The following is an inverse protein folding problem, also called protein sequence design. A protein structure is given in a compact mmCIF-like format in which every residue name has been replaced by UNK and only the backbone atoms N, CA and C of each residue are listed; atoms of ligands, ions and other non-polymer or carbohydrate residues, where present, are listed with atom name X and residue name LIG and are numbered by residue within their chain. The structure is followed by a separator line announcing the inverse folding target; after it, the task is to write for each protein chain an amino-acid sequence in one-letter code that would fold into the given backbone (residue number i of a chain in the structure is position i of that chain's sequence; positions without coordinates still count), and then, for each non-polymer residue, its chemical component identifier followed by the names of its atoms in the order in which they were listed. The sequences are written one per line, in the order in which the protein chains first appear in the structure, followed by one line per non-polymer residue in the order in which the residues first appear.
data_IF_768937229103
#
_entry.id   IF_768937229103
#
_cell.length_a   1.000
_cell.length_b   1.000
_cell.length_c   1.000
_cell.angle_alpha   90.00
_cell.angle_beta   90.00
_cell.angle_gamma   90.00
#
_symmetry.space_group_name_H-M   'P 1'
#
loop_
_entity.id
_entity.type
_entity.pdbx_description
1 polymer ?
#
# COMPACT_ATOMS: atom_id res chain seq x y z
N UNK A 1 12.02 27.22 9.81
CA UNK A 1 11.17 26.00 9.29
C UNK A 1 10.65 24.71 9.82
N UNK A 2 9.55 24.77 9.75
CA UNK A 2 8.36 24.32 10.27
C UNK A 2 7.98 22.66 9.43
N UNK A 3 8.16 21.10 10.48
CA UNK A 3 7.69 20.18 9.52
C UNK A 3 6.17 20.37 8.70
N UNK A 4 5.21 20.79 9.05
CA UNK A 4 3.83 21.15 8.77
C UNK A 4 4.47 21.45 7.81
N UNK A 5 5.13 22.27 7.33
CA UNK A 5 5.17 23.53 5.93
C UNK A 5 5.77 22.47 4.90
N UNK A 6 6.58 21.61 5.29
CA UNK A 6 7.28 20.56 4.64
C UNK A 6 6.34 19.49 3.88
N UNK A 7 5.54 19.38 5.00
CA UNK A 7 4.99 18.15 4.46
C UNK A 7 3.81 18.84 3.44
N UNK A 8 3.02 19.90 3.96
CA UNK A 8 1.91 20.25 2.94
C UNK A 8 2.61 21.03 1.58
N UNK A 9 4.15 21.00 1.70
CA UNK A 9 4.62 21.89 -0.05
C UNK A 9 4.07 20.47 -1.14
N UNK A 10 3.50 21.11 -1.66
CA UNK A 10 3.10 20.31 -3.25
C UNK A 10 3.79 21.19 -4.55
N UNK A 11 4.22 20.16 -5.53
CA UNK A 11 4.56 20.90 -6.78
C UNK A 11 3.09 21.53 -7.40
N UNK A 12 3.27 22.64 -8.23
CA UNK A 12 2.57 23.43 -8.58
C UNK A 12 1.66 22.10 -10.04
N UNK A 13 2.60 21.27 -10.23
CA UNK A 13 2.03 20.34 -11.34
C UNK A 13 2.34 18.94 -11.29
N UNK A 14 1.63 18.36 -10.28
CA UNK A 14 1.52 17.10 -9.69
C UNK A 14 1.62 16.27 -11.49
N UNK A 15 2.39 15.26 -11.39
CA UNK A 15 2.40 14.17 -12.57
C UNK A 15 1.07 13.44 -12.07
N UNK A 16 0.08 12.96 -13.33
CA UNK A 16 -1.28 11.75 -13.16
C UNK A 16 -1.05 10.54 -12.38
N UNK A 17 0.52 9.51 -12.58
CA UNK A 17 1.04 9.19 -11.47
C UNK A 17 1.20 9.61 -10.61
N UNK A 18 2.09 10.58 -9.84
CA UNK A 18 1.78 11.03 -8.62
C UNK A 18 0.69 10.72 -7.99
N UNK A 19 -0.38 11.61 -8.68
CA UNK A 19 -1.64 11.55 -7.86
C UNK A 19 -2.12 10.79 -7.76
N UNK A 20 -1.95 9.25 -8.74
CA UNK A 20 -2.71 7.90 -8.26
C UNK A 20 -1.85 6.94 -6.98
N UNK A 21 -0.37 7.67 -7.19
CA UNK A 21 0.54 6.79 -6.03
C UNK A 21 0.03 7.59 -4.62
N UNK A 22 -0.46 8.97 -4.48
CA UNK A 22 -0.96 9.62 -3.39
C UNK A 22 -2.49 8.97 -3.27
N UNK A 23 -3.23 8.79 -3.84
CA UNK A 23 -4.02 8.12 -3.96
C UNK A 23 -4.46 6.65 -3.36
N UNK A 24 -3.54 5.72 -3.21
CA UNK A 24 -2.86 4.84 -3.37
C UNK A 24 -2.64 4.60 -1.44
N UNK A 25 -1.71 5.58 -1.29
CA UNK A 25 -1.23 6.12 -0.09
C UNK A 25 -2.88 6.36 0.76
N UNK A 26 -3.39 6.64 0.27
CA UNK A 26 -5.01 7.05 1.65
C UNK A 26 -5.62 5.79 1.54
N UNK A 27 -5.71 4.84 0.37
CA UNK A 27 -5.96 3.45 0.53
C UNK A 27 -5.54 2.63 1.56
N UNK A 28 -3.83 2.88 1.66
CA UNK A 28 -2.89 2.24 2.52
C UNK A 28 -3.46 2.46 3.93
N UNK A 29 -3.22 3.79 4.36
CA UNK A 29 -3.97 4.66 5.59
C UNK A 29 -4.69 4.10 6.25
N UNK A 30 -6.14 3.76 4.96
CA UNK A 30 -7.33 3.31 5.72
C UNK A 30 -7.77 2.28 5.93
N UNK A 31 -7.11 1.37 5.12
CA UNK A 31 -6.29 -0.50 5.65
C UNK A 31 -5.65 -0.46 6.64
N UNK A 32 -4.46 0.45 6.92
CA UNK A 32 -3.97 0.04 8.17
C UNK A 32 -5.12 0.23 9.29
N UNK A 33 -5.19 1.45 9.45
CA UNK A 33 -6.16 2.32 10.32
C UNK A 33 -7.44 0.85 10.68
N UNK A 34 -8.21 0.50 9.74
CA UNK A 34 -9.19 -0.93 9.94
C UNK A 34 -8.19 -1.98 11.02
N UNK A 35 -6.88 -2.22 9.84
CA UNK A 35 -6.50 -3.28 10.89
C UNK A 35 -5.76 -3.18 12.96
N UNK A 36 -5.85 -1.54 12.53
CA UNK A 36 -5.38 -1.35 13.91
C UNK A 36 -6.42 -1.60 14.76
N UNK A 37 -7.28 -0.65 14.41
CA UNK A 37 -8.76 -0.43 15.03
C UNK A 37 -9.72 -2.16 15.59
N UNK A 38 -9.29 -2.74 14.27
CA UNK A 38 -10.23 -3.62 14.37
C UNK A 38 -9.37 -4.70 13.73
N UNK A 39 -8.60 -5.45 14.37
CA UNK A 39 -8.28 -6.76 14.10
C UNK A 39 -9.40 -7.90 13.93
N UNK A 40 -10.26 -7.70 13.90
CA UNK A 40 -11.50 -8.83 13.66
C UNK A 40 -12.17 -8.44 12.19
N UNK A 41 -11.42 -7.29 11.27
CA UNK A 41 -11.86 -7.46 10.21
C UNK A 41 -11.07 -8.50 9.18
N UNK A 42 -10.03 -9.13 9.95
CA UNK A 42 -9.40 -9.91 9.12
C UNK A 42 -10.34 -11.46 8.68
N UNK A 43 -11.09 -11.56 10.32
CA UNK A 43 -12.01 -12.60 9.86
C UNK A 43 -13.47 -12.40 9.27
N UNK A 44 -13.90 -11.38 9.74
CA UNK A 44 -15.39 -10.90 9.20
C UNK A 44 -15.01 -10.43 7.76
N UNK A 45 -14.18 -9.99 7.22
CA UNK A 45 -14.35 -9.83 5.29
C UNK A 45 -13.39 -11.11 4.61
N UNK A 46 -12.30 -11.69 5.54
CA UNK A 46 -11.69 -12.54 4.94
C UNK A 46 -11.85 -13.58 5.02
N UNK A 47 -12.59 -14.22 6.07
CA UNK A 47 -13.25 -15.65 6.47
C UNK A 47 -12.09 -15.76 7.42
N UNK A 48 -10.64 -15.58 7.60
CA UNK A 48 -9.97 -15.81 8.19
C UNK A 48 -10.22 -16.78 9.40
N UNK A 49 -9.16 -17.77 9.92
CA UNK A 49 -9.48 -18.46 11.56
C UNK A 49 -9.48 -17.67 12.44
N UNK A 50 -10.27 -17.64 13.33
CA UNK A 50 -10.36 -17.36 14.91
C UNK A 50 -8.74 -17.36 15.75
N UNK A 51 -8.29 -16.38 16.12
CA UNK A 51 -6.99 -15.71 16.82
C UNK A 51 -7.02 -16.84 17.63
N UNK A 52 -5.70 -17.37 17.83
CA UNK A 52 -6.04 -17.96 19.58
C UNK A 52 -4.62 -17.62 20.40
N UNK A 53 -3.80 -16.71 19.81
CA UNK A 53 -2.34 -16.42 20.99
C UNK A 53 -2.58 -14.62 20.51
N UNK A 54 -1.58 -14.58 20.10
CA UNK A 54 -0.75 -13.05 20.08
C UNK A 54 -1.13 -12.46 18.33
N UNK A 55 -1.71 -13.26 17.58
CA UNK A 55 -2.20 -12.68 16.00
C UNK A 55 -3.31 -11.64 16.43
N UNK A 56 -3.94 -11.57 17.01
CA UNK A 56 -4.68 -10.00 17.18
C UNK A 56 -3.84 -8.67 17.48
N UNK A 57 -2.46 -9.18 18.38
CA UNK A 57 -1.42 -7.73 18.53
C UNK A 57 -0.63 -7.76 16.85
N UNK A 58 -0.05 -8.74 16.59
CA UNK A 58 0.55 -9.02 15.06
C UNK A 58 -0.27 -7.83 14.23
N UNK A 59 -1.48 -8.77 13.87
CA UNK A 59 -2.37 -8.13 13.09
C UNK A 59 -2.50 -6.33 13.17
N UNK A 60 -2.65 -5.81 14.42
CA UNK A 60 -2.18 -4.21 14.79
C UNK A 60 -0.77 -3.77 14.20
N UNK A 61 0.36 -4.50 14.47
CA UNK A 61 1.82 -4.51 14.02
C UNK A 61 1.42 -4.27 12.40
N UNK A 62 0.93 -5.57 11.86
CA UNK A 62 0.79 -4.86 10.64
C UNK A 62 -0.32 -3.91 9.59
N UNK A 63 -1.16 -3.72 10.30
CA UNK A 63 -1.94 -2.34 10.36
C UNK A 63 -1.02 -0.93 10.39
N UNK A 64 -0.30 -0.80 11.62
CA UNK A 64 0.58 -0.49 11.48
C UNK A 64 1.49 -0.40 10.57
N UNK A 65 2.13 -0.89 10.14
CA UNK A 65 3.35 -1.11 8.69
C UNK A 65 2.58 -0.78 7.74
N UNK A 66 1.16 -1.49 7.51
CA UNK A 66 0.75 -0.53 5.93
C UNK A 66 0.58 0.91 5.98
N UNK A 67 0.29 1.02 7.16
CA UNK A 67 -0.45 2.50 7.46
C UNK A 67 0.78 3.34 7.16
N UNK A 68 2.20 3.20 7.58
CA UNK A 68 3.77 3.45 7.94
C UNK A 68 3.64 3.91 5.78
N UNK A 69 3.52 2.32 5.23
CA UNK A 69 3.70 2.36 4.22
C UNK A 69 2.17 3.40 2.98
N UNK A 70 1.05 3.05 3.70
CA UNK A 70 0.01 4.72 3.12
C UNK A 70 1.10 5.84 3.14
N UNK A 71 1.31 6.45 4.41
CA UNK A 71 1.59 7.34 4.85
C UNK A 71 3.15 7.81 3.83
N UNK A 72 3.91 7.26 3.87
CA UNK A 72 5.37 7.29 2.77
C UNK A 72 4.73 7.23 0.94
N UNK A 73 3.19 6.80 0.86
CA UNK A 73 3.25 6.37 -0.88
C UNK A 73 2.68 7.93 -0.78
N UNK A 74 1.41 8.32 0.27
CA UNK A 74 0.94 9.62 0.33
C UNK A 74 1.95 11.21 -0.11
N UNK A 75 2.97 11.16 0.62
CA UNK A 75 3.90 11.87 0.95
C UNK A 75 5.03 11.83 -0.58
N UNK A 76 4.86 10.79 -0.41
CA UNK A 76 6.46 10.10 -1.82
C UNK A 76 5.61 10.51 -3.30
N UNK A 77 4.03 10.34 -3.11
CA UNK A 77 3.09 10.94 -4.71
C UNK A 77 3.45 12.69 -4.40
N UNK A 78 2.95 12.91 -3.78
CA UNK A 78 2.70 14.29 -3.42
C UNK A 78 4.18 15.21 -3.29
N UNK A 79 4.90 14.67 -3.39
CA UNK A 79 6.45 15.49 -3.73
C UNK A 79 6.93 15.31 -5.01
N UNK A 80 6.07 14.60 -5.84
CA UNK A 80 6.08 14.54 -7.55
C UNK A 80 7.05 13.86 -8.16
N UNK A 81 8.39 13.22 -7.47
CA UNK A 81 9.40 12.80 -7.18
C UNK A 81 8.86 11.35 -8.03
N UNK A 82 9.55 11.36 -9.49
CA UNK A 82 9.36 9.95 -10.48
C UNK A 82 10.27 8.55 -10.13
N UNK A 83 11.06 8.87 -9.12
CA UNK A 83 11.68 7.92 -9.26
C UNK A 83 11.05 7.22 -7.66
N UNK A 84 10.64 8.24 -6.93
CA UNK A 84 10.31 7.18 -6.05
C UNK A 84 8.49 6.69 -6.23
N UNK A 85 8.03 7.19 -6.99
CA UNK A 85 6.98 6.17 -7.59
C UNK A 85 7.31 5.53 -8.57
N UNK A 86 8.15 5.15 -9.27
CA UNK A 86 8.92 4.30 -9.74
C UNK A 86 8.87 2.66 -8.67
N UNK A 87 10.16 3.17 -7.70
CA UNK A 87 10.42 2.64 -6.77
C UNK A 87 9.03 1.88 -5.96
N UNK A 88 7.86 2.27 -5.92
CA UNK A 88 6.76 1.16 -5.53
C UNK A 88 6.20 1.04 -6.16
N UNK A 89 6.37 0.57 -7.71
CA UNK A 89 5.78 0.07 -8.72
C UNK A 89 6.92 -1.62 -8.35
N UNK A 90 8.18 -1.49 -8.37
CA UNK A 90 8.63 -2.39 -8.43
C UNK A 90 8.32 -3.66 -6.91
N UNK A 91 8.45 -2.53 -5.95
CA UNK A 91 8.33 -3.29 -4.60
C UNK A 91 6.93 -3.81 -4.57
N UNK A 92 5.74 -3.12 -5.19
CA UNK A 92 4.19 -4.29 -5.25
C UNK A 92 4.26 -4.96 -6.02
N UNK A 93 4.98 -5.52 -7.17
CA UNK A 93 4.93 -6.06 -8.39
C UNK A 93 6.22 -7.57 -7.77
N UNK A 94 7.03 -7.32 -7.21
CA UNK A 94 8.19 -8.67 -7.07
C UNK A 94 8.01 -8.98 -5.21
N UNK A 95 8.46 -8.13 -4.66
CA UNK A 95 8.82 -8.08 -3.10
C UNK A 95 7.18 -8.95 -2.16
N UNK A 96 6.79 -8.13 -2.31
CA UNK A 96 5.56 -7.96 -1.87
C UNK A 96 4.27 -9.40 -2.05
N UNK A 97 4.31 -9.61 -3.27
CA UNK A 97 3.45 -10.69 -3.52
C UNK A 97 4.35 -11.92 -3.18
N UNK A 98 5.94 -11.80 -3.90
CA UNK A 98 6.93 -12.80 -3.40
C UNK A 98 6.44 -13.76 -2.43
N UNK A 99 6.56 -12.65 -1.02
CA UNK A 99 6.34 -12.70 0.41
C UNK A 99 5.50 -13.17 0.94
N UNK A 100 3.84 -12.26 0.24
CA UNK A 100 2.39 -12.50 1.15
C UNK A 100 1.80 -13.95 0.17
N UNK A 101 2.64 -14.51 -0.72
CA UNK A 101 2.22 -15.68 -1.45
C UNK A 101 2.79 -16.55 -0.77
N UNK A 102 3.75 -16.66 -0.64
CA UNK A 102 4.76 -17.65 0.04
C UNK A 102 4.18 -17.71 1.11
N UNK A 103 3.91 -16.68 2.22
CA UNK A 103 3.08 -17.32 3.69
C UNK A 103 1.50 -17.22 3.48
N UNK A 104 0.84 -17.16 2.07
CA UNK A 104 -0.50 -17.50 2.25
C UNK A 104 -0.39 -19.23 1.81
N UNK A 105 0.75 -19.70 0.84
CA UNK A 105 0.54 -20.85 0.98
C UNK A 105 1.26 -22.16 1.66
N UNK A 106 1.60 -21.08 2.95
CA UNK A 106 2.41 -22.06 4.02
C UNK A 106 0.97 -22.11 4.92
N UNK A 107 -0.33 -21.20 4.47
CA UNK A 107 -1.58 -21.14 5.70
C UNK A 107 -1.77 -19.81 6.32
N UNK A 108 -0.68 -19.20 6.72
CA UNK A 108 -0.91 -18.23 7.41
C UNK A 108 -1.78 -16.65 6.58
N UNK A 109 -2.61 -16.82 7.14
CA UNK A 109 -3.88 -15.87 6.59
C UNK A 109 -4.00 -15.64 5.42
N UNK A 110 -4.58 -16.75 4.75
CA UNK A 110 -4.50 -17.41 3.06
C UNK A 110 -5.08 -16.61 2.51
N UNK A 111 -6.49 -15.79 2.63
CA UNK A 111 -7.49 -15.29 1.84
C UNK A 111 -6.90 -13.99 2.69
N UNK A 112 -6.63 -13.21 3.61
CA UNK A 112 -6.09 -12.14 3.47
C UNK A 112 -5.06 -11.61 2.41
N UNK A 113 -4.03 -12.86 2.68
CA UNK A 113 -2.48 -12.15 2.42
C UNK A 113 -3.11 -12.20 0.53
N UNK A 114 -3.10 -13.36 0.01
CA UNK A 114 -4.11 -13.21 -1.18
C UNK A 114 -4.42 -11.92 -1.67
N UNK A 115 -5.50 -12.10 -0.84
CA UNK A 115 -6.11 -10.55 -1.53
C UNK A 115 -5.62 -9.33 -1.22
N UNK A 116 -4.64 -9.18 -0.68
CA UNK A 116 -3.61 -8.00 -0.12
C UNK A 116 -2.95 -8.26 -1.70
N UNK A 117 -2.16 -8.98 -1.77
CA UNK A 117 -1.06 -9.42 -2.71
C UNK A 117 -1.79 -8.89 -4.57
N UNK A 118 -2.87 -9.14 -4.71
CA UNK A 118 -3.77 -9.11 -5.97
C UNK A 118 -3.71 -7.29 -5.97
N UNK A 119 -5.02 -7.37 -4.76
CA UNK A 119 -4.90 -5.85 -4.61
C UNK A 119 -4.01 -5.03 -4.75
N UNK A 120 -2.69 -5.16 -4.36
CA UNK A 120 -1.65 -4.53 -4.37
C UNK A 120 -0.86 -4.32 -5.47
N UNK A 121 -0.99 -5.62 -6.42
CA UNK A 121 -0.31 -5.96 -7.78
C UNK A 121 -0.95 -5.21 -9.06
N UNK A 122 -2.65 -5.07 -8.70
CA UNK A 122 -3.30 -4.68 -9.36
C UNK A 122 -3.19 -2.80 -9.22
N UNK A 123 -2.97 -2.07 -8.17
CA UNK A 123 -2.96 -0.67 -8.02
C UNK A 123 -1.84 -0.62 -8.40
N UNK A 124 -0.42 -1.25 -8.70
CA UNK A 124 1.09 -0.79 -9.48
C UNK A 124 0.85 -1.46 -10.83
N UNK A 125 0.20 -2.08 -10.97
CA UNK A 125 -0.19 -1.98 -12.59
C UNK A 125 -0.51 -1.23 -13.31
N UNK A 126 -1.80 -0.50 -12.23
CA UNK A 126 -2.63 1.02 -12.86
C UNK A 126 -1.66 1.98 -12.56
N UNK A 127 -0.24 2.49 -12.12
CA UNK A 127 0.67 3.40 -11.80
C UNK A 127 1.75 3.14 -12.92
N UNK A 128 2.07 1.53 -12.97
CA UNK A 128 2.90 1.07 -14.29
C UNK A 128 2.48 1.57 -15.74
N UNK A 129 0.74 1.43 -16.04
CA UNK A 129 0.02 1.93 -17.29
C UNK A 129 -0.37 3.29 -17.37
N UNK A 130 0.20 3.91 -16.49
CA UNK A 130 -0.19 5.27 -16.44
C UNK A 130 1.17 5.88 -16.90
N UNK A 131 2.60 5.66 -16.86
CA UNK A 131 4.18 5.10 -16.71
C UNK A 131 4.23 5.36 -18.28
N UNK A 132 3.56 4.24 -19.00
CA UNK A 132 3.79 4.02 -20.00
C UNK A 132 3.10 4.99 -21.62
N UNK A 133 1.97 5.33 -20.62
CA UNK A 133 1.06 6.35 -21.48
C UNK A 133 1.85 7.23 -21.84
N UNK A 134 2.82 7.93 -21.02
CA UNK A 134 3.85 9.18 -21.08
C UNK A 134 5.05 9.36 -21.88
N UNK A 135 5.45 8.14 -21.86
CA UNK A 135 6.44 7.43 -22.69
C UNK A 135 6.22 7.59 -24.09
N UNK A 136 5.14 7.60 -25.10
CA UNK A 136 4.15 7.53 -26.23
C UNK A 136 3.96 8.62 -26.46
N UNK A 137 4.13 9.73 -26.08
CA UNK A 137 3.45 11.48 -26.39
C UNK A 137 4.92 12.09 -27.18
N UNK A 138 5.34 12.25 -28.24
CA UNK A 138 6.82 12.85 -28.86
C UNK A 138 6.44 13.87 -28.76
#
# INVERSE_FOLDING_TARGET
MSLIEELLATPRNMSTMSKYTAVSGVMYLAAGALLIAWPGATQALFRERAFVGDEQGLVRVIGMAVAVIGWLYLFGGRSGARQIVAATVVNRLTFVPAVLLALAASGVFPHLLVTFAILDAALAVGTWALMARRTVSP
#
